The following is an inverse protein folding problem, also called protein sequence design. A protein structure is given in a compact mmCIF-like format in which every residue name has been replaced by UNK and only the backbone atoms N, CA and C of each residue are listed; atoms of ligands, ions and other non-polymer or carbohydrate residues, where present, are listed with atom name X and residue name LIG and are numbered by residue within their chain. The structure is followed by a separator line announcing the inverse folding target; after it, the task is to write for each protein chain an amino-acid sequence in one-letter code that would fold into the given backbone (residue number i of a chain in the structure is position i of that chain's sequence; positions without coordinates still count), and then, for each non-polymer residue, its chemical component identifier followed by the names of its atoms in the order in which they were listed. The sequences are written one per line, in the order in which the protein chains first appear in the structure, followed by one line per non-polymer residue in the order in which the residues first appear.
data_IF_527411529563
#
_entry.id   IF_527411529563
#
_cell.length_a   1.000
_cell.length_b   1.000
_cell.length_c   1.000
_cell.angle_alpha   90.00
_cell.angle_beta   90.00
_cell.angle_gamma   90.00
#
_symmetry.space_group_name_H-M   'P 1'
#
loop_
_entity.id
_entity.type
_entity.pdbx_description
1 polymer ?
#
# COMPACT_ATOMS: atom_id res chain seq x y z
N UNK A 1 6.13 6.83 17.48
CA UNK A 1 6.26 5.83 18.26
C UNK A 1 6.62 4.60 17.59
N UNK A 2 7.43 3.95 17.44
CA UNK A 2 7.73 2.64 17.19
C UNK A 2 6.67 1.47 17.70
N UNK A 3 5.46 0.65 17.50
CA UNK A 3 4.82 0.28 18.37
C UNK A 3 4.35 -1.16 17.59
N UNK A 4 4.42 -0.67 16.24
CA UNK A 4 3.60 -2.47 15.19
C UNK A 4 5.20 -2.47 14.49
N UNK A 5 5.42 -3.85 14.84
CA UNK A 5 6.06 -4.63 14.11
C UNK A 5 5.45 -5.75 13.15
N UNK A 6 5.96 -5.19 12.04
CA UNK A 6 5.35 -6.70 10.66
C UNK A 6 6.76 -7.09 10.84
N UNK A 7 6.66 -8.53 10.85
CA UNK A 7 7.12 -10.06 10.29
C UNK A 7 7.34 -10.67 8.55
N UNK A 8 8.34 -10.92 8.41
CA UNK A 8 7.93 -12.15 7.39
C UNK A 8 8.52 -12.75 7.76
N UNK A 9 7.62 -14.38 7.15
CA UNK A 9 7.86 -15.55 8.17
C UNK A 9 8.03 -16.54 7.28
N UNK A 10 9.37 -17.46 7.28
CA UNK A 10 9.71 -18.30 6.37
C UNK A 10 9.47 -19.78 6.95
N UNK A 11 9.69 -21.12 6.54
CA UNK A 11 9.32 -22.36 7.38
C UNK A 11 10.44 -23.18 7.52
N UNK A 12 11.33 -22.12 8.26
CA UNK A 12 12.73 -22.53 9.10
C UNK A 12 12.57 -23.01 10.31
N UNK A 13 11.34 -22.70 11.11
CA UNK A 13 10.97 -23.55 12.09
C UNK A 13 10.37 -24.46 12.22
N UNK A 14 9.57 -24.69 11.03
CA UNK A 14 8.62 -25.62 10.98
C UNK A 14 9.72 -26.85 10.38
N UNK A 15 11.09 -26.35 9.80
CA UNK A 15 11.74 -27.55 9.43
C UNK A 15 12.41 -28.13 10.60
N UNK A 16 12.76 -27.39 11.68
CA UNK A 16 13.84 -27.29 12.91
C UNK A 16 12.36 -28.18 13.76
N UNK A 17 11.32 -28.07 13.42
CA UNK A 17 10.39 -29.24 14.64
C UNK A 17 10.50 -30.40 14.03
N UNK A 18 10.21 -30.27 12.80
CA UNK A 18 10.12 -31.62 11.89
C UNK A 18 11.55 -32.64 12.61
N UNK A 19 12.88 -32.09 12.55
CA UNK A 19 13.42 -32.64 13.02
C UNK A 19 14.03 -32.81 14.40
N UNK A 20 13.18 -32.37 15.68
CA UNK A 20 13.20 -32.46 16.99
C UNK A 20 12.98 -33.45 17.55
N UNK A 21 13.58 -33.48 18.57
CA UNK A 21 13.65 -34.93 19.74
C UNK A 21 12.92 -34.70 20.61
N UNK A 22 11.79 -35.74 21.13
CA UNK A 22 11.37 -35.82 22.89
C UNK A 22 10.30 -35.17 22.43
N UNK A 23 9.66 -34.40 23.33
CA UNK A 23 8.11 -33.67 23.73
C UNK A 23 8.01 -32.81 23.02
N UNK A 24 9.02 -31.99 22.57
CA UNK A 24 8.41 -30.98 21.37
C UNK A 24 8.16 -31.71 19.60
N UNK A 25 8.89 -33.19 19.74
CA UNK A 25 9.01 -33.61 18.35
C UNK A 25 7.31 -34.44 18.35
N UNK A 26 6.80 -35.41 19.65
CA UNK A 26 6.04 -35.68 19.94
C UNK A 26 4.42 -34.83 19.99
N UNK A 27 4.52 -33.69 20.60
CA UNK A 27 3.76 -32.85 20.58
C UNK A 27 3.20 -32.18 18.51
N UNK A 28 4.25 -32.49 17.66
CA UNK A 28 4.81 -31.81 16.40
C UNK A 28 3.76 -32.77 16.00
N UNK A 29 4.04 -34.52 15.91
CA UNK A 29 3.62 -34.86 14.91
C UNK A 29 2.15 -35.32 15.46
N UNK A 30 1.60 -34.87 16.85
CA UNK A 30 0.34 -35.00 17.09
C UNK A 30 -0.66 -33.78 16.49
N UNK A 31 0.25 -32.90 15.59
CA UNK A 31 -0.33 -31.51 15.48
C UNK A 31 -0.69 -30.65 16.60
N UNK A 32 -0.30 -30.53 17.96
CA UNK A 32 -0.57 -30.38 18.77
C UNK A 32 -0.03 -28.85 19.28
N UNK A 33 -0.39 -28.01 18.20
CA UNK A 33 0.52 -26.69 18.23
C UNK A 33 0.25 -26.32 19.78
N UNK A 34 -0.66 -25.62 20.33
CA UNK A 34 -0.55 -25.45 21.92
C UNK A 34 0.55 -25.73 22.74
N UNK A 35 0.78 -27.11 22.50
CA UNK A 35 1.62 -27.96 23.31
C UNK A 35 3.24 -27.62 22.79
N UNK A 36 3.29 -27.40 21.51
CA UNK A 36 4.87 -26.89 20.41
C UNK A 36 4.81 -25.44 21.39
N UNK A 37 3.72 -24.72 21.29
CA UNK A 37 4.00 -23.23 21.95
C UNK A 37 4.51 -23.23 22.73
N UNK A 38 4.15 -24.07 24.14
CA UNK A 38 4.52 -23.76 25.78
C UNK A 38 5.87 -24.61 25.73
N UNK A 39 6.31 -25.72 24.87
CA UNK A 39 7.37 -26.40 25.27
C UNK A 39 8.67 -25.40 24.25
N UNK A 40 8.07 -24.68 23.39
CA UNK A 40 9.34 -23.67 22.92
C UNK A 40 9.46 -22.38 24.04
N UNK A 41 8.40 -22.23 24.47
CA UNK A 41 8.82 -21.36 25.49
C UNK A 41 9.49 -21.58 26.89
N UNK A 42 9.81 -22.40 26.89
CA UNK A 42 10.70 -23.27 27.90
C UNK A 42 12.61 -23.02 27.49
N UNK A 43 12.51 -23.16 26.07
CA UNK A 43 13.93 -22.92 25.41
C UNK A 43 14.56 -21.49 25.05
N UNK A 44 15.57 -21.24 25.06
CA UNK A 44 16.35 -19.86 25.40
C UNK A 44 15.36 -19.46 23.44
N UNK A 45 15.22 -18.16 23.40
CA UNK A 45 14.75 -18.02 22.06
C UNK A 45 16.12 -17.85 20.93
N UNK A 46 17.02 -17.81 21.43
CA UNK A 46 18.39 -17.92 20.39
C UNK A 46 18.50 -19.59 20.25
N UNK A 47 18.02 -20.50 20.86
CA UNK A 47 18.08 -22.00 20.46
C UNK A 47 17.62 -21.69 18.82
N UNK A 48 18.26 -22.81 18.15
CA UNK A 48 17.84 -23.11 16.79
C UNK A 48 16.61 -23.94 16.55
N UNK A 49 16.48 -24.55 17.48
CA UNK A 49 15.00 -24.95 17.61
C UNK A 49 13.69 -23.82 17.42
N UNK A 50 14.28 -22.91 18.35
CA UNK A 50 12.90 -21.79 18.21
C UNK A 50 13.11 -20.65 16.81
N UNK A 51 13.85 -20.91 15.53
CA UNK A 51 13.89 -20.43 14.34
C UNK A 51 14.28 -19.19 14.17
N UNK A 52 14.12 -18.63 13.52
CA UNK A 52 14.76 -17.17 12.93
C UNK A 52 13.64 -16.10 13.34
N UNK A 53 12.34 -16.09 13.29
CA UNK A 53 11.11 -14.92 13.55
C UNK A 53 11.31 -15.00 15.27
N UNK A 54 11.36 -16.48 15.70
CA UNK A 54 11.44 -16.02 17.41
C UNK A 54 12.48 -15.66 17.72
N UNK A 55 13.52 -15.67 17.39
CA UNK A 55 15.09 -15.15 17.80
C UNK A 55 15.58 -13.76 17.22
N UNK A 56 15.18 -13.23 15.64
CA UNK A 56 15.24 -12.00 15.54
C UNK A 56 14.01 -11.50 16.45
N UNK A 57 12.92 -11.30 16.55
CA UNK A 57 11.86 -10.56 17.15
C UNK A 57 12.44 -10.91 18.62
N UNK A 58 12.94 -11.57 19.30
CA UNK A 58 13.55 -11.61 20.68
C UNK A 58 14.26 -10.28 20.55
N UNK A 59 15.88 -10.37 19.67
CA UNK A 59 16.64 -9.72 19.56
C UNK A 59 16.30 -8.26 19.55
N UNK A 60 15.28 -7.81 18.40
CA UNK A 60 14.78 -6.75 18.53
C UNK A 60 14.08 -6.00 19.84
N UNK A 61 13.01 -7.07 20.95
CA UNK A 61 12.65 -6.38 21.64
C UNK A 61 13.76 -5.85 22.55
N UNK A 62 14.70 -7.00 22.79
CA UNK A 62 15.63 -6.58 24.23
C UNK A 62 16.42 -5.75 24.00
N UNK A 63 16.89 -5.19 22.52
CA UNK A 63 17.58 -3.87 22.00
C UNK A 63 16.60 -2.55 22.08
N UNK A 64 15.24 -2.59 22.01
CA UNK A 64 14.32 -1.44 23.20
C UNK A 64 14.03 -0.97 21.71
N UNK A 65 14.59 -1.49 20.79
CA UNK A 65 13.96 -1.08 18.80
C UNK A 65 12.61 -0.77 18.61
N UNK A 66 11.77 -1.06 19.19
CA UNK A 66 10.59 -0.78 19.64
C UNK A 66 9.88 -0.06 20.96
N UNK A 67 9.20 1.24 20.81
CA UNK A 67 8.74 1.80 21.78
C UNK A 67 7.68 0.90 23.11
N UNK A 68 6.90 0.54 22.07
CA UNK A 68 5.99 -0.71 22.72
C UNK A 68 6.03 -1.90 22.10
N UNK A 69 5.06 -2.68 22.61
CA UNK A 69 4.69 -4.24 22.00
C UNK A 69 3.14 -3.81 21.86
N UNK A 70 2.75 -3.29 20.53
CA UNK A 70 0.98 -3.53 20.62
C UNK A 70 0.97 -4.37 20.12
N UNK A 71 1.39 -4.25 18.77
CA UNK A 71 0.83 -4.82 17.23
C UNK A 71 2.09 -5.74 16.65
N UNK A 72 1.90 -7.25 16.84
CA UNK A 72 2.57 -8.04 15.60
C UNK A 72 2.24 -8.58 14.90
N UNK A 73 2.82 -8.72 13.17
CA UNK A 73 2.05 -9.01 12.39
C UNK A 73 2.52 -10.11 11.50
N UNK A 74 2.52 -11.04 11.05
CA UNK A 74 3.01 -11.93 10.94
C UNK A 74 2.66 -12.19 9.21
N UNK A 75 3.17 -12.06 8.22
CA UNK A 75 3.21 -12.03 6.76
C UNK A 75 3.60 -13.33 6.44
N UNK A 76 2.87 -14.20 6.04
CA UNK A 76 3.01 -15.62 5.75
C UNK A 76 2.70 -16.04 4.19
N UNK A 77 3.32 -17.26 4.21
CA UNK A 77 3.12 -17.72 2.42
C UNK A 77 1.84 -17.95 2.45
N UNK A 78 1.21 -18.22 1.01
CA UNK A 78 -0.05 -19.22 1.28
C UNK A 78 0.14 -20.54 0.55
N UNK A 79 0.82 -21.28 1.11
CA UNK A 79 0.57 -22.65 1.87
C UNK A 79 0.00 -22.92 3.12
N UNK A 80 -0.07 -24.61 3.17
CA UNK A 80 -0.01 -24.68 4.05
C UNK A 80 0.65 -24.68 5.65
N UNK A 81 1.81 -24.77 5.07
CA UNK A 81 2.95 -25.15 5.97
C UNK A 81 3.13 -22.98 6.80
N UNK A 82 2.94 -22.40 5.83
CA UNK A 82 2.88 -20.82 6.03
C UNK A 82 1.66 -20.47 7.02
N UNK A 83 0.31 -21.17 6.74
CA UNK A 83 -0.82 -20.79 7.71
C UNK A 83 -0.53 -21.60 9.24
N UNK A 84 0.30 -22.83 9.37
CA UNK A 84 0.77 -23.42 10.20
C UNK A 84 1.47 -23.01 11.09
N UNK A 85 2.67 -22.21 10.86
CA UNK A 85 3.61 -21.26 11.25
C UNK A 85 3.14 -20.26 11.80
N UNK A 86 2.22 -19.57 11.26
CA UNK A 86 1.31 -18.37 11.26
C UNK A 86 0.65 -18.51 12.55
N UNK A 87 -0.04 -19.31 12.62
CA UNK A 87 -0.88 -20.19 13.70
C UNK A 87 0.12 -20.31 15.44
N UNK A 88 1.15 -21.00 15.00
CA UNK A 88 1.87 -21.21 15.95
C UNK A 88 2.57 -20.32 16.50
N UNK A 89 3.23 -19.12 15.82
CA UNK A 89 3.70 -18.07 15.98
C UNK A 89 3.14 -16.77 17.01
N UNK A 90 1.27 -16.96 16.43
CA UNK A 90 0.39 -16.30 17.09
C UNK A 90 0.44 -17.13 18.25
N UNK A 91 -0.38 -18.48 17.95
CA UNK A 91 -0.13 -18.53 19.94
C UNK A 91 1.05 -18.77 20.82
N UNK A 92 2.58 -18.42 20.59
CA UNK A 92 3.82 -17.97 21.28
C UNK A 92 3.79 -16.71 21.29
N UNK A 93 3.25 -15.51 20.92
CA UNK A 93 3.26 -14.16 21.00
C UNK A 93 2.13 -14.02 21.96
N UNK A 94 0.94 -14.64 21.93
CA UNK A 94 -0.26 -14.42 22.44
C UNK A 94 -0.17 -14.95 23.98
N UNK A 95 0.95 -15.94 24.21
CA UNK A 95 0.97 -16.43 25.36
C UNK A 95 1.38 -15.43 26.65
N UNK A 96 0.71 -15.93 27.36
CA UNK A 96 0.83 -14.83 28.79
C UNK A 96 2.05 -15.31 29.76
N UNK A 97 2.31 -16.07 29.52
CA UNK A 97 3.94 -16.71 30.19
C UNK A 97 5.62 -16.27 28.99
N UNK A 98 4.75 -15.58 27.66
CA UNK A 98 5.91 -15.04 26.97
C UNK A 98 6.32 -13.43 27.41
N UNK A 99 7.78 -13.53 27.73
CA UNK A 99 8.13 -12.12 28.47
C UNK A 99 8.11 -11.05 26.87
N UNK A 100 8.46 -11.28 25.83
CA UNK A 100 8.40 -10.78 24.54
C UNK A 100 6.80 -10.38 24.35
N UNK A 101 5.71 -10.69 24.53
CA UNK A 101 4.31 -10.77 24.23
C UNK A 101 3.91 -9.22 23.68
N UNK A 102 3.03 -9.36 22.75
CA UNK A 102 2.49 -8.29 22.01
C UNK A 102 0.68 -8.36 22.67
N UNK A 103 0.80 -7.17 22.35
CA UNK A 103 -1.47 -6.74 22.98
C UNK A 103 -1.82 -7.83 22.19
N UNK A 104 -1.92 -6.95 21.24
CA UNK A 104 -2.57 -7.67 19.78
C UNK A 104 -1.09 -8.48 18.66
N UNK A 105 -1.60 -9.94 18.44
CA UNK A 105 -0.44 -11.01 17.45
C UNK A 105 -1.86 -11.27 16.38
N UNK A 106 -1.43 -11.33 14.81
CA UNK A 106 -2.18 -11.68 13.79
C UNK A 106 -1.30 -12.30 12.45
N UNK A 107 -1.55 -13.24 11.83
CA UNK A 107 -1.30 -13.36 11.15
C UNK A 107 -2.52 -13.38 9.54
N UNK A 108 -0.92 -12.59 8.48
CA UNK A 108 -2.34 -12.27 7.43
C UNK A 108 -1.08 -13.30 6.65
N UNK A 109 -2.05 -14.11 5.48
CA UNK A 109 -1.83 -14.72 4.30
C UNK A 109 -1.57 -13.69 2.94
N UNK A 110 -0.50 -13.78 2.43
CA UNK A 110 -0.03 -13.17 1.30
C UNK A 110 -0.86 -14.03 0.10
N UNK A 111 -1.87 -14.10 -0.55
CA UNK A 111 -2.56 -14.65 -1.49
C UNK A 111 -1.66 -14.77 -2.66
N UNK A 112 -1.18 -15.77 -3.45
CA UNK A 112 -0.32 -16.54 -4.16
C UNK A 112 1.05 -16.31 -4.04
N UNK A 113 1.80 -15.98 -2.50
CA UNK A 113 2.84 -16.14 -2.09
C UNK A 113 3.45 -17.28 -2.31
N UNK A 114 3.48 -18.35 -3.38
CA UNK A 114 3.74 -20.14 -3.11
C UNK A 114 5.11 -20.01 -3.64
N UNK A 115 5.60 -20.96 -3.47
CA UNK A 115 7.46 -21.43 -4.48
C UNK A 115 6.92 -22.25 -5.64
N UNK A 116 5.86 -23.02 -5.45
CA UNK A 116 5.06 -23.80 -6.70
C UNK A 116 4.31 -23.25 -7.89
N UNK A 117 3.98 -22.02 -7.95
CA UNK A 117 3.79 -21.11 -8.96
C UNK A 117 4.17 -19.64 -9.16
N UNK A 118 5.10 -19.68 -10.08
CA UNK A 118 5.94 -18.05 -10.25
C UNK A 118 5.36 -17.30 -10.92
N UNK A 119 4.40 -17.76 -11.23
CA UNK A 119 3.29 -16.36 -11.82
C UNK A 119 2.52 -16.22 -10.88
N UNK A 120 1.90 -16.87 -9.86
CA UNK A 120 1.13 -16.32 -8.82
C UNK A 120 2.57 -15.76 -7.79
N UNK A 121 3.21 -15.92 -7.21
CA UNK A 121 4.41 -15.30 -6.57
C UNK A 121 4.48 -14.28 -6.90
N UNK A 122 5.05 -14.16 -8.16
CA UNK A 122 5.31 -12.30 -8.83
C UNK A 122 4.13 -11.76 -8.79
N UNK A 123 2.64 -12.10 -9.63
CA UNK A 123 1.78 -11.56 -10.10
C UNK A 123 0.82 -11.12 -9.00
N UNK A 124 0.73 -11.97 -7.56
CA UNK A 124 0.02 -11.73 -6.65
C UNK A 124 0.91 -11.73 -5.63
N UNK A 125 1.37 -12.43 -4.91
CA UNK A 125 2.03 -12.78 -4.05
C UNK A 125 3.37 -11.55 -3.19
N UNK A 126 3.67 -10.71 -4.32
CA UNK A 126 4.56 -9.76 -3.90
C UNK A 126 3.96 -8.65 -4.17
N UNK A 127 2.38 -8.42 -4.97
CA UNK A 127 1.72 -7.13 -4.81
C UNK A 127 1.14 -7.26 -3.68
N UNK A 128 0.53 -8.12 -3.01
CA UNK A 128 0.23 -8.31 -2.11
C UNK A 128 0.83 -8.12 -0.75
N UNK A 129 1.65 -8.49 -0.81
CA UNK A 129 2.76 -8.05 0.42
C UNK A 129 3.26 -6.22 0.13
N UNK A 130 3.38 -6.06 -0.82
CA UNK A 130 3.25 -4.37 -1.04
C UNK A 130 1.92 -4.42 -0.40
N UNK A 131 0.67 -4.33 -0.81
CA UNK A 131 -0.35 -3.44 -0.06
C UNK A 131 -0.84 -3.78 1.24
N UNK A 132 -0.51 -5.13 1.78
CA UNK A 132 -0.47 -5.13 3.05
C UNK A 132 0.36 -4.17 3.95
N UNK A 133 2.11 -3.66 3.49
CA UNK A 133 2.75 -3.21 4.51
C UNK A 133 1.89 -1.63 4.11
N UNK A 134 1.36 -1.33 3.17
CA UNK A 134 1.35 -0.17 2.38
C UNK A 134 -0.16 0.42 3.67
N UNK A 135 -0.96 -0.68 3.44
CA UNK A 135 -1.95 -0.09 4.16
C UNK A 135 -1.87 -0.30 5.93
N UNK A 136 -1.28 -0.89 6.14
CA UNK A 136 -0.93 -0.48 7.54
C UNK A 136 -0.05 0.75 8.04
N UNK A 137 0.73 1.31 6.75
CA UNK A 137 1.28 2.35 6.84
C UNK A 137 0.91 3.81 6.65
N UNK A 138 -0.71 3.56 5.70
CA UNK A 138 -1.69 4.16 5.60
C UNK A 138 -2.37 4.66 7.21
N UNK A 139 -3.04 3.55 7.59
CA UNK A 139 -3.78 3.54 9.21
C UNK A 139 -2.65 3.87 10.13
N UNK A 140 -1.66 3.50 10.51
CA UNK A 140 -0.94 4.14 11.76
C UNK A 140 0.43 4.85 11.82
N UNK A 141 0.30 5.10 10.51
CA UNK A 141 1.90 5.64 9.73
C UNK A 141 3.26 4.96 9.84
N UNK A 142 4.35 5.39 9.36
CA UNK A 142 5.60 4.78 8.92
C UNK A 142 6.10 4.92 10.52
N UNK A 143 6.35 6.02 10.91
CA UNK A 143 7.05 6.24 12.27
C UNK A 143 6.69 5.53 13.54
N UNK A 144 5.11 4.69 13.20
CA UNK A 144 4.66 3.37 14.30
C UNK A 144 5.04 2.45 14.22
N UNK A 145 5.36 1.72 13.02
CA UNK A 145 5.99 0.63 12.44
C UNK A 145 7.40 0.64 12.17
N UNK A 146 8.32 -0.48 12.30
CA UNK A 146 9.43 -1.51 11.92
C UNK A 146 9.03 -2.80 11.40
N UNK A 147 9.93 -3.41 10.05
CA UNK A 147 10.11 -4.33 9.74
C UNK A 147 11.32 -5.24 9.93
N UNK A 148 10.39 -6.91 10.20
CA UNK A 148 11.39 -7.90 10.80
C UNK A 148 11.28 -8.53 8.92
N UNK A 149 12.37 -8.50 8.24
CA UNK A 149 12.46 -9.12 6.83
C UNK A 149 13.90 -10.04 7.32
N UNK A 150 13.64 -10.73 8.47
CA UNK A 150 14.55 -11.93 8.83
C UNK A 150 13.60 -13.39 8.16
N UNK A 151 13.09 -13.53 8.10
CA UNK A 151 12.64 -15.12 7.74
C UNK A 151 11.73 -14.62 6.24
N UNK A 152 11.54 -15.43 5.63
CA UNK A 152 10.63 -15.39 4.14
C UNK A 152 11.41 -16.23 2.77
N UNK A 153 10.70 -15.75 1.78
CA UNK A 153 11.17 -16.46 0.44
C UNK A 153 12.39 -14.68 0.50
N UNK A 154 13.63 -15.37 -0.48
CA UNK A 154 14.64 -13.98 -0.66
C UNK A 154 13.92 -13.02 -1.22
N UNK A 155 13.26 -13.48 -2.23
CA UNK A 155 12.79 -12.04 -2.72
C UNK A 155 11.47 -11.43 -2.43
N UNK A 156 10.55 -12.14 -1.16
CA UNK A 156 9.57 -11.65 -0.46
C UNK A 156 10.73 -10.67 0.91
N UNK A 157 12.08 -11.42 1.28
CA UNK A 157 12.57 -10.25 2.32
C UNK A 157 13.74 -9.19 1.32
N UNK A 158 13.88 -9.21 0.07
CA UNK A 158 14.45 -8.12 -0.57
C UNK A 158 13.24 -7.17 -1.03
N UNK A 159 11.98 -7.53 -1.44
CA UNK A 159 10.83 -6.78 -1.17
C UNK A 159 10.18 -6.00 0.15
N UNK A 160 10.67 -6.70 1.29
CA UNK A 160 10.56 -6.00 2.37
C UNK A 160 11.36 -5.05 2.78
N UNK A 161 12.63 -5.22 2.61
CA UNK A 161 14.08 -4.48 2.51
C UNK A 161 13.54 -2.95 1.70
N UNK A 162 12.96 -2.83 0.22
CA UNK A 162 12.79 -1.94 -0.78
C UNK A 162 11.49 -1.16 -0.16
N UNK A 163 10.07 -1.99 0.53
CA UNK A 163 9.10 -1.41 0.75
C UNK A 163 9.62 -1.02 1.82
N UNK A 164 10.28 -0.95 3.00
CA UNK A 164 10.92 -0.21 3.99
C UNK A 164 11.36 1.50 3.35
N UNK A 165 12.68 0.90 2.77
CA UNK A 165 13.53 2.05 1.84
C UNK A 165 12.34 3.17 1.15
N UNK A 166 11.19 2.82 0.52
CA UNK A 166 10.34 3.46 0.10
C UNK A 166 9.79 4.56 1.13
N UNK A 167 8.69 3.28 2.02
CA UNK A 167 7.73 3.70 2.77
C UNK A 167 8.37 5.06 3.98
N UNK A 168 9.67 5.04 4.31
CA UNK A 168 10.18 5.45 5.39
C UNK A 168 10.30 4.53 6.64
N UNK A 169 9.98 2.95 6.67
CA UNK A 169 10.34 1.94 7.59
C UNK A 169 11.39 1.49 8.23
N UNK A 170 12.03 1.54 8.93
CA UNK A 170 13.22 0.52 9.22
C UNK A 170 12.69 -0.69 9.08
N UNK A 171 13.65 -1.24 8.78
CA UNK A 171 14.48 -2.59 8.09
C UNK A 171 15.20 -3.77 9.32
N UNK A 172 14.86 -4.35 9.93
CA UNK A 172 15.74 -5.43 10.71
C UNK A 172 15.87 -6.51 10.37
N UNK A 173 17.30 -7.17 10.02
CA UNK A 173 17.52 -8.62 9.82
C UNK A 173 18.40 -9.23 11.06
N UNK A 174 18.43 -10.57 11.54
CA UNK A 174 19.16 -11.57 11.97
C UNK A 174 20.18 -12.09 10.91
N UNK A 175 21.61 -11.87 10.73
CA UNK A 175 22.36 -12.65 10.10
C UNK A 175 22.70 -13.90 10.70
N UNK A 176 22.39 -15.35 10.32
CA UNK A 176 22.80 -16.71 11.06
C UNK A 176 24.14 -16.60 12.04
N UNK A 177 25.10 -15.89 11.63
CA UNK A 177 26.39 -15.78 12.27
C UNK A 177 26.61 -14.69 13.73
N UNK A 178 25.63 -14.07 13.12
CA UNK A 178 25.44 -12.87 14.62
C UNK A 178 24.24 -13.18 15.51
N UNK A 179 24.43 -13.04 16.78
CA UNK A 179 23.49 -12.84 17.50
C UNK A 179 22.17 -11.74 17.50
N UNK A 180 22.53 -10.46 17.11
CA UNK A 180 22.32 -9.08 17.35
C UNK A 180 21.88 -9.49 15.75
N UNK A 181 20.29 -8.31 15.62
CA UNK A 181 20.16 -7.94 14.40
C UNK A 181 20.83 -6.37 13.81
N UNK A 182 20.29 -6.22 12.72
CA UNK A 182 21.13 -5.53 11.83
C UNK A 182 19.89 -4.53 11.55
N UNK A 183 20.02 -2.98 11.58
CA UNK A 183 18.87 -2.14 11.39
C UNK A 183 19.13 -1.51 9.97
N UNK A 184 18.64 -1.61 8.78
CA UNK A 184 18.59 -0.51 7.34
C UNK A 184 17.53 0.52 7.58
N UNK A 185 18.59 1.27 8.35
CA UNK A 185 17.58 2.70 8.11
C UNK A 185 17.26 3.60 7.33
N UNK A 186 15.94 3.88 6.83
CA UNK A 186 15.24 4.64 5.74
C UNK A 186 16.38 5.87 5.11
N UNK A 187 16.77 5.64 3.86
CA UNK A 187 17.14 6.47 3.16
C UNK A 187 16.34 7.67 2.53
N UNK A 188 17.49 9.01 2.42
CA UNK A 188 16.86 9.98 1.82
C UNK A 188 16.83 9.60 0.54
N UNK A 189 16.24 8.50 -0.10
CA UNK A 189 15.45 8.54 -1.81
C UNK A 189 14.16 8.82 -1.75
N UNK A 190 14.30 9.91 -2.37
CA UNK A 190 12.77 10.14 -3.12
C UNK A 190 12.62 9.25 -4.74
N UNK A 191 11.18 9.06 -4.58
CA UNK A 191 10.95 9.16 -6.03
C UNK A 191 10.46 10.28 -6.87
N UNK A 192 10.03 10.02 -8.05
CA UNK A 192 9.73 11.16 -8.89
C UNK A 192 8.56 11.31 -9.07
N UNK A 193 8.02 12.30 -8.00
CA UNK A 193 6.72 12.95 -7.49
C UNK A 193 5.90 13.37 -8.93
N UNK A 194 7.17 14.32 -9.54
CA UNK A 194 6.90 14.86 -10.76
C UNK A 194 6.30 13.93 -12.26
N UNK A 195 6.67 12.52 -12.43
CA UNK A 195 6.51 11.61 -12.47
C UNK A 195 4.95 10.92 -12.46
N UNK A 196 4.66 10.93 -10.79
CA UNK A 196 3.78 10.39 -10.55
C UNK A 196 2.12 11.60 -10.98
N UNK A 197 2.70 12.72 -10.64
CA UNK A 197 1.67 13.52 -11.01
C UNK A 197 1.22 14.01 -12.64
N UNK A 198 2.34 13.59 -13.46
CA UNK A 198 2.02 13.20 -14.72
C UNK A 198 1.25 12.19 -15.57
N UNK A 199 1.06 11.11 -14.82
CA UNK A 199 0.49 10.31 -14.43
C UNK A 199 0.06 9.65 -13.94
N UNK A 200 -1.16 10.57 -13.23
CA UNK A 200 -1.83 10.22 -12.24
C UNK A 200 -3.02 8.97 -12.32
N UNK A 201 -3.64 9.90 -13.23
CA UNK A 201 -4.93 9.33 -13.98
C UNK A 201 -4.38 7.81 -14.51
N UNK A 202 -3.45 7.31 -15.16
CA UNK A 202 -3.12 6.32 -15.19
C UNK A 202 -2.60 4.94 -14.41
N UNK A 203 -1.80 5.59 -13.00
CA UNK A 203 -1.97 5.22 -11.62
C UNK A 203 -3.76 4.94 -11.03
N UNK A 204 -4.49 5.88 -11.23
CA UNK A 204 -5.83 5.64 -10.44
C UNK A 204 -6.28 4.63 -11.54
N UNK A 205 -6.30 4.59 -12.11
CA UNK A 205 -6.82 3.84 -13.76
C UNK A 205 -6.66 2.10 -13.42
N UNK A 206 -5.21 2.04 -13.57
CA UNK A 206 -4.97 0.79 -12.65
C UNK A 206 -4.78 0.07 -11.46
N UNK A 207 -5.23 1.49 -10.60
CA UNK A 207 -5.42 0.74 -9.10
C UNK A 207 -7.28 0.59 -8.83
N UNK A 208 -7.83 1.41 -9.70
CA UNK A 208 -9.43 1.10 -9.38
C UNK A 208 -9.80 -0.41 -10.47
N UNK A 209 -9.36 -0.17 -11.45
CA UNK A 209 -9.59 -1.81 -12.48
C UNK A 209 -8.62 -2.70 -12.53
N UNK A 210 -7.58 -2.45 -11.52
CA UNK A 210 -6.13 -3.53 -11.43
C UNK A 210 -5.67 -4.67 -12.89
N UNK A 211 -6.90 -4.72 -13.59
CA UNK A 211 -6.15 -5.06 -14.75
C UNK A 211 -7.24 -4.76 -16.30
N UNK A 212 -6.69 -4.15 -17.13
CA UNK A 212 -7.36 -3.26 -18.24
C UNK A 212 -6.22 -3.67 -19.59
N UNK A 213 -7.38 -4.01 -20.64
CA UNK A 213 -6.52 -4.49 -21.52
C UNK A 213 -5.82 -3.19 -22.63
N UNK A 214 -4.13 -3.97 -23.05
CA UNK A 214 -3.32 -2.85 -23.39
C UNK A 214 -3.51 -2.35 -24.68
N UNK A 215 -4.06 -2.44 -25.22
CA UNK A 215 -4.82 -1.56 -26.72
C UNK A 215 -5.60 -0.28 -25.81
N UNK A 216 -6.23 -0.76 -24.94
CA UNK A 216 -7.27 0.80 -24.38
C UNK A 216 -5.72 1.78 -23.36
N UNK A 217 -4.73 1.62 -23.49
CA UNK A 217 -3.31 2.33 -22.90
C UNK A 217 -2.54 2.71 -23.99
N UNK A 218 -2.79 1.98 -25.02
CA UNK A 218 -1.02 1.97 -25.87
C UNK A 218 -0.22 3.03 -26.15
N UNK A 219 -0.80 4.57 -26.07
CA UNK A 219 -0.31 5.60 -26.17
C UNK A 219 0.16 6.48 -24.93
N UNK A 220 -0.58 5.64 -23.91
CA UNK A 220 -0.10 5.87 -22.57
C UNK A 220 0.84 5.52 -21.24
N UNK A 221 1.96 4.23 -22.37
CA UNK A 221 2.17 3.38 -22.05
C UNK A 221 3.91 3.09 -22.55
N UNK A 222 4.03 4.29 -23.55
CA UNK A 222 5.24 4.03 -24.12
C UNK A 222 6.37 4.52 -23.51
N UNK A 223 6.66 5.39 -22.24
CA UNK A 223 7.68 5.25 -21.22
C UNK A 223 7.70 4.04 -20.67
N UNK A 224 9.60 4.50 -20.66
CA UNK A 224 9.97 2.90 -20.23
C UNK A 224 10.19 2.95 -18.82
N UNK A 225 10.19 3.56 -18.08
CA UNK A 225 9.67 4.27 -16.75
C UNK A 225 8.99 3.51 -16.22
N UNK A 226 7.43 3.63 -17.05
CA UNK A 226 6.04 3.08 -17.06
C UNK A 226 6.21 1.71 -17.31
N UNK A 227 7.07 1.17 -18.51
CA UNK A 227 6.95 -0.25 -18.57
C UNK A 227 7.60 -1.06 -17.00
N UNK A 228 8.60 -0.51 -16.69
CA UNK A 228 9.22 -1.00 -15.20
C UNK A 228 8.25 -1.00 -13.78
N UNK A 229 7.16 -0.46 -14.14
CA UNK A 229 5.92 -0.35 -12.96
C UNK A 229 4.60 -1.09 -13.58
N UNK A 230 4.74 -1.41 -14.57
CA UNK A 230 3.44 -2.73 -14.98
C UNK A 230 3.82 -3.75 -15.44
N UNK A 231 2.71 -4.94 -14.61
CA UNK A 231 3.38 -5.98 -15.61
C UNK A 231 2.30 -6.32 -16.48
N UNK A 232 2.49 -7.15 -18.01
CA UNK A 232 1.72 -7.65 -19.17
C UNK A 232 1.51 -9.83 -18.85
N UNK A 233 0.07 -9.76 -19.21
CA UNK A 233 -0.05 -11.06 -19.03
C UNK A 233 -1.08 -11.25 -19.85
N UNK A 234 -1.03 -12.54 -21.05
CA UNK A 234 -2.12 -12.51 -22.13
C UNK A 234 -3.27 -13.68 -21.02
N UNK A 235 -4.35 -12.96 -21.39
CA UNK A 235 -5.69 -13.48 -21.15
C UNK A 235 -6.50 -13.63 -22.47
N UNK A 236 -7.48 -14.70 -22.58
CA UNK A 236 -7.89 -15.55 -23.89
C UNK A 236 -7.23 -14.28 -25.36
N UNK A 237 -5.73 -14.80 -25.55
CA UNK A 237 -4.71 -14.22 -26.32
C UNK A 237 -4.67 -13.05 -26.77
N UNK A 238 -5.32 -12.20 -25.84
CA UNK A 238 -5.02 -10.51 -25.47
C UNK A 238 -4.34 -10.45 -24.32
N UNK A 239 -3.44 -8.98 -24.73
CA UNK A 239 -2.94 -8.57 -23.53
C UNK A 239 -3.33 -7.61 -22.63
N UNK A 240 -2.61 -7.92 -21.80
CA UNK A 240 -3.31 -7.71 -20.51
C UNK A 240 -2.79 -6.75 -19.61
N UNK A 241 -3.04 -5.40 -18.71
CA UNK A 241 -1.44 -5.19 -18.27
C UNK A 241 -1.76 -4.30 -16.96
N UNK A 242 -1.34 -4.51 -15.69
CA UNK A 242 -1.53 -4.23 -14.02
C UNK A 242 -0.50 -3.53 -13.49
N UNK A 243 -0.37 -2.94 -12.43
CA UNK A 243 0.38 -2.52 -11.99
C UNK A 243 1.23 -3.62 -10.99
N UNK A 244 2.61 -3.70 -11.47
CA UNK A 244 3.89 -4.57 -10.78
C UNK A 244 3.63 -4.34 -9.19
N UNK A 245 4.39 -5.27 -8.78
CA UNK A 245 4.86 -4.49 -7.34
C UNK A 245 5.18 -3.61 -7.26
N UNK A 246 6.13 -3.28 -8.39
CA UNK A 246 7.07 -2.07 -8.26
C UNK A 246 6.02 -0.63 -8.42
N UNK A 247 5.04 -0.95 -9.24
CA UNK A 247 4.01 -0.38 -9.48
C UNK A 247 3.15 0.57 -8.42
N UNK A 248 3.08 -0.73 -7.56
CA UNK A 248 2.18 -0.19 -6.59
C UNK A 248 2.54 0.65 -5.55
N UNK A 249 4.23 -0.41 -5.09
CA UNK A 249 5.00 0.36 -4.34
C UNK A 249 5.37 2.24 -4.52
N UNK A 250 5.51 2.29 -5.95
CA UNK A 250 5.70 3.40 -6.23
C UNK A 250 4.64 4.64 -6.14
N UNK A 251 3.55 4.15 -6.06
CA UNK A 251 1.97 4.47 -6.50
C UNK A 251 1.95 5.24 -4.74
N UNK A 252 1.69 4.12 -3.98
CA UNK A 252 1.55 4.61 -2.74
C UNK A 252 2.69 5.22 -2.28
N UNK A 253 3.93 5.22 -2.67
CA UNK A 253 4.80 6.21 -2.26
C UNK A 253 4.46 7.78 -2.56
N UNK A 254 4.38 8.09 -3.50
CA UNK A 254 3.99 9.20 -4.51
C UNK A 254 2.38 10.20 -3.59
N UNK A 255 1.77 9.06 -3.12
CA UNK A 255 0.24 9.74 -2.43
C UNK A 255 0.74 10.02 -1.49
N UNK A 256 1.65 9.34 -0.39
CA UNK A 256 2.37 9.89 0.71
C UNK A 256 2.94 10.79 1.07
N UNK A 257 3.76 11.34 -0.30
CA UNK A 257 4.92 12.44 -0.37
C UNK A 257 3.48 13.43 -0.70
N UNK A 258 2.96 13.22 -1.69
CA UNK A 258 2.20 14.17 -2.28
C UNK A 258 1.13 14.77 -1.22
N UNK A 259 0.32 14.01 -0.37
CA UNK A 259 -0.32 14.37 0.76
C UNK A 259 0.58 15.23 1.89
N UNK A 260 2.18 15.06 2.15
CA UNK A 260 2.92 15.86 2.95
C UNK A 260 3.49 16.93 1.83
N UNK A 261 3.26 17.35 1.03
CA UNK A 261 3.93 18.09 -0.27
C UNK A 261 2.69 18.80 -0.63
N UNK A 262 1.51 18.87 -0.30
CA UNK A 262 -0.18 18.91 -1.01
C UNK A 262 0.15 20.85 -1.10
N UNK A 263 0.30 21.56 -0.17
CA UNK A 263 0.10 22.50 0.11
C UNK A 263 1.63 23.40 -0.15
N UNK A 264 2.45 23.04 -0.27
CA UNK A 264 3.62 23.80 -1.17
C UNK A 264 3.47 23.82 -2.20
N UNK A 265 2.82 21.88 -3.15
CA UNK A 265 2.74 22.43 -4.44
C UNK A 265 1.48 23.50 -4.99
N UNK A 266 0.58 23.08 -3.79
CA UNK A 266 -0.14 24.01 -4.70
C UNK A 266 -0.28 26.09 -4.13
N UNK A 267 0.83 25.56 -3.01
CA UNK A 267 1.39 27.33 -3.89
C UNK A 267 2.14 27.71 -4.62
N UNK A 268 2.52 27.07 -5.26
CA UNK A 268 3.48 27.21 -6.51
C UNK A 268 2.30 27.19 -7.70
N UNK A 269 0.89 27.12 -7.85
CA UNK A 269 0.13 27.41 -8.57
C UNK A 269 -0.42 28.49 -8.86
N UNK A 270 -0.71 29.37 -9.66
CA UNK A 270 -1.67 30.64 -9.82
C UNK A 270 -2.60 30.81 -9.18
N UNK A 271 -3.25 31.67 -8.49
CA UNK A 271 -4.46 31.69 -7.59
C UNK A 271 -5.19 32.50 -8.65
N UNK A 272 -6.61 32.33 -9.44
CA UNK A 272 -7.60 33.37 -9.70
C UNK A 272 -8.13 34.39 -8.56
N UNK A 273 -7.92 35.53 -8.74
CA UNK A 273 -7.87 36.12 -8.10
C UNK A 273 -9.79 37.13 -8.17
N UNK A 274 -10.36 36.75 -9.27
CA UNK A 274 -11.76 36.85 -8.92
C UNK A 274 -12.92 36.27 -8.60
N UNK A 275 -13.65 37.23 -7.65
CA UNK A 275 -14.44 37.00 -6.42
C UNK A 275 -15.38 35.52 -7.06
N UNK A 276 -15.83 34.57 -6.19
CA UNK A 276 -16.28 33.29 -6.52
C UNK A 276 -17.71 33.80 -7.21
N UNK A 277 -18.38 34.84 -7.17
CA UNK A 277 -19.65 35.23 -7.48
C UNK A 277 -19.69 35.64 -9.13
N UNK A 278 -18.12 36.15 -9.67
CA UNK A 278 -18.05 36.70 -10.71
C UNK A 278 -17.18 35.66 -11.44
N UNK A 279 -17.24 34.82 -10.92
CA UNK A 279 -16.63 33.02 -12.12
C UNK A 279 -17.44 32.72 -12.60
N UNK A 280 -18.08 32.57 -13.71
CA UNK A 280 -19.11 31.93 -14.88
C UNK A 280 -19.60 30.54 -14.27
N UNK A 281 -20.81 30.24 -14.51
CA UNK A 281 -21.30 28.76 -14.42
C UNK A 281 -21.95 28.63 -15.33
N UNK A 282 -21.85 27.28 -16.28
CA UNK A 282 -22.66 27.03 -17.37
C UNK A 282 -22.83 25.64 -17.52
N UNK A 283 -24.40 24.96 -17.30
CA UNK A 283 -24.60 24.05 -16.95
C UNK A 283 -25.67 23.96 -18.34
N UNK A 284 -25.66 22.65 -18.38
CA UNK A 284 -26.68 21.74 -19.47
C UNK A 284 -28.34 22.24 -18.84
N UNK A 285 -28.98 21.96 -19.33
CA UNK A 285 -30.92 22.20 -18.86
C UNK A 285 -30.93 20.30 -18.50
N UNK A 286 -30.54 20.08 -17.77
CA UNK A 286 -31.12 18.47 -17.91
C UNK A 286 -31.02 17.88 -16.48
N UNK A 287 -31.91 16.49 -16.24
CA UNK A 287 -32.13 16.28 -14.59
C UNK A 287 -31.13 16.18 -14.06
N UNK A 288 -30.77 17.22 -12.62
CA UNK A 288 -29.85 17.05 -11.83
C UNK A 288 -29.04 18.66 -11.80
N UNK A 289 -29.79 19.29 -12.36
CA UNK A 289 -28.97 20.80 -12.55
C UNK A 289 -29.00 21.31 -11.06
N UNK A 290 -30.34 21.46 -10.60
CA UNK A 290 -30.01 22.11 -8.57
C UNK A 290 -29.13 21.02 -8.30
N UNK A 291 -28.95 19.84 -8.40
CA UNK A 291 -27.45 19.72 -7.65
C UNK A 291 -26.21 19.88 -7.93
N UNK A 292 -26.06 20.16 -9.43
CA UNK A 292 -25.20 20.52 -10.00
C UNK A 292 -24.81 21.76 -10.07
N UNK A 293 -26.05 22.53 -9.49
CA UNK A 293 -25.88 24.09 -9.30
C UNK A 293 -24.99 24.33 -8.12
N UNK A 294 -25.65 23.69 -7.18
CA UNK A 294 -25.14 23.88 -5.42
C UNK A 294 -24.05 23.32 -5.42
N UNK A 295 -23.24 22.14 -6.19
CA UNK A 295 -22.00 21.72 -6.17
C UNK A 295 -21.07 22.53 -7.26
N UNK A 296 -21.61 23.01 -8.29
CA UNK A 296 -20.86 24.19 -8.89
C UNK A 296 -20.61 25.86 -8.09
N UNK A 297 -21.58 26.46 -7.23
CA UNK A 297 -21.28 27.24 -6.58
C UNK A 297 -20.22 26.87 -5.45
N UNK A 298 -20.46 25.94 -4.73
CA UNK A 298 -19.54 25.30 -4.23
C UNK A 298 -18.15 25.30 -4.30
N UNK A 299 -17.70 24.27 -5.11
CA UNK A 299 -16.47 24.32 -5.87
C UNK A 299 -16.10 25.44 -6.22
N UNK A 300 -16.19 26.70 -7.15
CA UNK A 300 -15.98 27.89 -7.73
C UNK A 300 -15.58 28.63 -6.84
N UNK A 301 -15.20 28.62 -5.06
CA UNK A 301 -14.65 29.31 -4.56
C UNK A 301 -13.61 28.99 -4.08
N UNK A 302 -13.27 27.81 -4.77
CA UNK A 302 -11.55 27.66 -4.90
C UNK A 302 -10.69 28.46 -5.63
N UNK A 303 -9.87 29.23 -4.70
CA UNK A 303 -8.95 29.51 -5.15
C UNK A 303 -8.71 29.23 -7.00
N UNK A 304 -8.31 27.57 -6.94
CA UNK A 304 -7.72 27.38 -8.23
C UNK A 304 -8.76 27.11 -9.17
N UNK A 305 -10.26 27.44 -8.69
CA UNK A 305 -10.70 27.38 -10.29
C UNK A 305 -11.48 28.71 -10.91
N UNK A 306 -11.57 28.31 -12.13
CA UNK A 306 -11.81 29.98 -12.82
C UNK A 306 -13.01 29.85 -13.25
N UNK A 307 -13.66 29.11 -13.37
CA UNK A 307 -14.93 28.75 -14.47
C UNK A 307 -15.46 27.36 -14.05
N UNK A 308 -16.85 27.20 -14.27
CA UNK A 308 -17.44 25.93 -14.69
C UNK A 308 -17.74 25.68 -15.92
N UNK A 309 -17.46 25.20 -16.80
CA UNK A 309 -17.22 25.02 -18.30
C UNK A 309 -18.99 24.49 -18.80
N UNK A 310 -19.11 23.08 -18.64
CA UNK A 310 -19.66 22.64 -18.72
C UNK A 310 -20.62 21.70 -17.23
N UNK A 311 -21.71 20.86 -17.62
CA UNK A 311 -22.28 19.24 -16.94
C UNK A 311 -21.23 18.61 -17.73
N UNK A 312 -21.41 17.45 -17.13
CA UNK A 312 -21.12 16.28 -18.17
C UNK A 312 -21.94 15.27 -17.95
N UNK A 313 -21.99 14.19 -19.13
CA UNK A 313 -23.19 13.37 -19.34
C UNK A 313 -22.50 12.24 -18.04
N UNK A 314 -23.90 11.71 -17.50
CA UNK A 314 -24.03 10.53 -16.54
C UNK A 314 -22.92 9.44 -16.48
N UNK A 315 -22.79 9.79 -15.29
CA UNK A 315 -21.68 8.72 -15.37
C UNK A 315 -21.49 7.52 -14.08
N UNK A 316 -22.58 7.25 -14.24
CA UNK A 316 -22.66 5.83 -12.86
C UNK A 316 -21.93 4.85 -12.33
N UNK A 317 -21.29 4.32 -13.15
CA UNK A 317 -19.81 3.79 -13.49
C UNK A 317 -18.96 4.39 -12.72
N UNK A 318 -18.58 5.66 -12.32
CA UNK A 318 -17.74 5.97 -12.15
C UNK A 318 -16.97 6.35 -10.64
N UNK A 319 -16.37 5.51 -10.23
CA UNK A 319 -16.03 5.39 -8.44
C UNK A 319 -14.83 6.35 -7.81
N UNK A 320 -13.84 6.99 -8.58
CA UNK A 320 -13.14 8.12 -8.47
C UNK A 320 -13.78 9.48 -8.88
N UNK A 321 -13.90 10.52 -8.26
CA UNK A 321 -14.13 11.69 -8.51
C UNK A 321 -13.43 12.50 -9.73
N UNK A 322 -12.52 12.13 -9.71
CA UNK A 322 -11.76 12.30 -11.20
C UNK A 322 -11.95 11.83 -12.24
N UNK A 323 -12.64 11.74 -13.31
CA UNK A 323 -12.32 11.36 -14.47
C UNK A 323 -11.53 11.65 -15.11
N UNK A 324 -11.50 12.67 -15.62
CA UNK A 324 -10.35 13.40 -16.83
C UNK A 324 -9.78 14.33 -16.29
N UNK A 325 -8.25 14.71 -16.44
CA UNK A 325 -7.76 16.27 -17.06
C UNK A 325 -7.18 16.15 -18.01
N UNK A 326 -6.81 17.72 -18.49
CA UNK A 326 -5.97 17.87 -19.64
C UNK A 326 -4.80 19.00 -19.40
N UNK A 327 -3.64 18.86 -20.06
CA UNK A 327 -2.47 19.67 -19.76
C UNK A 327 -3.29 21.21 -19.83
N UNK A 328 -4.35 21.64 -20.76
CA UNK A 328 -4.95 22.75 -20.03
C UNK A 328 -5.52 23.45 -19.36
N UNK A 329 -5.39 22.96 -18.24
CA UNK A 329 -5.96 22.95 -16.81
C UNK A 329 -7.09 22.63 -16.50
N UNK A 330 -8.21 21.78 -17.38
CA UNK A 330 -9.56 21.23 -17.56
C UNK A 330 -9.58 19.91 -16.49
N UNK A 331 -10.59 20.36 -15.74
CA UNK A 331 -10.79 18.76 -14.85
C UNK A 331 -12.31 18.46 -15.34
N UNK A 332 -12.88 17.20 -15.51
CA UNK A 332 -13.78 16.27 -15.34
C UNK A 332 -13.83 15.88 -14.01
N UNK A 333 -15.29 16.54 -13.12
CA UNK A 333 -15.28 16.31 -11.97
C UNK A 333 -16.43 15.11 -11.86
N UNK A 334 -16.76 14.04 -11.57
CA UNK A 334 -18.02 13.24 -11.15
C UNK A 334 -17.76 13.45 -9.58
N UNK A 335 -19.55 13.50 -9.23
CA UNK A 335 -19.92 13.42 -7.73
C UNK A 335 -20.06 12.32 -7.70
N UNK A 336 -19.87 11.18 -7.24
CA UNK A 336 -19.69 9.46 -7.18
C UNK A 336 -20.67 9.49 -6.19
N UNK A 337 -20.86 10.27 -5.08
CA UNK A 337 -22.65 9.77 -4.32
C UNK A 337 -23.59 10.31 -4.84
N UNK A 338 -23.58 9.93 -6.11
CA UNK A 338 -24.69 10.12 -6.74
C UNK A 338 -25.00 8.87 -7.87
N UNK A 339 -26.52 8.44 -7.71
CA UNK A 339 -26.58 7.21 -7.88
C UNK A 339 -26.27 7.70 -9.73
N UNK A 340 -26.38 8.66 -10.36
CA UNK A 340 -26.49 8.89 -12.15
C UNK A 340 -24.87 9.09 -12.57
N UNK A 341 -24.29 9.18 -11.41
CA UNK A 341 -22.80 10.09 -11.61
C UNK A 341 -22.69 11.57 -11.85
N UNK A 342 -23.47 12.24 -11.68
CA UNK A 342 -23.17 13.95 -11.95
C UNK A 342 -22.13 14.28 -11.90
N UNK A 343 -21.71 15.30 -12.91
CA UNK A 343 -20.20 15.66 -12.81
C UNK A 343 -20.61 16.88 -13.90
N UNK A 344 -19.52 17.87 -13.25
CA UNK A 344 -18.71 19.00 -13.98
C UNK A 344 -17.59 19.19 -15.14
N UNK A 345 -17.46 19.54 -16.04
CA UNK A 345 -16.00 20.08 -17.03
C UNK A 345 -15.89 21.53 -15.99
N UNK A 346 -14.65 21.96 -15.49
CA UNK A 346 -14.22 22.63 -14.80
C UNK A 346 -12.69 23.64 -15.58
N UNK A 347 -12.95 24.60 -15.41
CA UNK A 347 -11.49 25.12 -16.18
C UNK A 347 -10.92 25.65 -14.64
N UNK A 348 -9.73 25.11 -14.15
CA UNK A 348 -8.87 25.53 -13.42
C UNK A 348 -7.32 26.19 -13.71
N UNK A 349 -7.10 26.91 -13.28
CA UNK A 349 -5.25 27.76 -12.86
C UNK A 349 -4.32 27.08 -13.12
N UNK A 350 -4.48 25.50 -13.45
CA UNK A 350 -3.31 25.02 -14.16
C UNK A 350 -2.78 24.90 -15.34
N UNK A 351 -1.84 24.88 -15.28
CA UNK A 351 -0.59 25.49 -16.43
C UNK A 351 -0.07 24.08 -17.51
N UNK A 352 0.26 22.92 -16.90
CA UNK A 352 0.27 21.87 -17.48
C UNK A 352 -0.60 20.95 -16.52
N UNK A 353 -0.12 19.53 -16.99
CA UNK A 353 -0.69 18.26 -16.69
C UNK A 353 -0.49 17.86 -15.24
N UNK A 354 0.49 17.89 -14.34
CA UNK A 354 0.96 18.17 -13.25
C UNK A 354 0.40 19.10 -12.35
N UNK A 355 0.12 20.15 -12.73
CA UNK A 355 -0.25 21.40 -12.07
C UNK A 355 -2.10 20.77 -11.83
N UNK A 356 -2.14 20.42 -13.22
CA UNK A 356 -4.34 20.03 -13.02
C UNK A 356 -3.90 19.18 -12.25
N UNK A 357 -3.28 17.98 -11.96
CA UNK A 357 -3.79 16.85 -11.29
C UNK A 357 -3.47 16.98 -9.81
N UNK A 358 -2.53 18.27 -9.52
CA UNK A 358 -2.49 18.79 -8.30
C UNK A 358 -3.85 19.60 -7.79
N UNK A 359 -4.18 20.62 -8.60
CA UNK A 359 -5.48 20.85 -8.23
C UNK A 359 -6.56 19.91 -7.79
N UNK A 360 -7.05 19.06 -9.07
CA UNK A 360 -7.68 17.61 -9.36
C UNK A 360 -7.71 17.20 -7.84
N UNK A 361 -6.90 16.31 -7.69
CA UNK A 361 -6.34 15.91 -6.23
C UNK A 361 -6.78 16.93 -5.00
N UNK A 362 -6.59 18.11 -5.03
CA UNK A 362 -6.66 18.69 -3.78
C UNK A 362 -8.35 18.84 -4.06
N UNK A 363 -8.98 19.23 -4.93
CA UNK A 363 -10.59 19.38 -5.28
C UNK A 363 -10.98 18.25 -4.81
N UNK A 364 -10.93 16.91 -5.23
CA UNK A 364 -11.52 15.84 -4.58
C UNK A 364 -10.95 15.45 -3.26
N UNK A 365 -10.09 15.28 -2.66
CA UNK A 365 -9.98 15.32 -1.39
C UNK A 365 -10.78 16.58 -0.29
N UNK A 366 -10.76 17.96 -0.51
CA UNK A 366 -11.44 18.56 -0.11
C UNK A 366 -13.10 19.30 -0.47
N UNK A 367 -13.54 17.90 -1.44
CA UNK A 367 -14.93 18.21 -1.34
C UNK A 367 -15.49 16.44 -1.43
N UNK A 368 -15.08 15.58 -1.51
CA UNK A 368 -15.04 14.07 -1.30
C UNK A 368 -15.61 13.72 0.17
N UNK A 369 -14.68 13.99 0.96
CA UNK A 369 -14.31 13.82 1.99
C UNK A 369 -15.04 14.96 3.20
N UNK A 370 -16.55 14.57 3.30
CA UNK A 370 -17.94 15.48 3.76
C UNK A 370 -17.69 14.55 5.06
#
# INVERSE_FOLDING_TARGET
MRNTLICTVGTSLLNNLKYSDGDIKQAFDDQNWNQVSLLLLEKYNSDRICGAEINSITSICNKGLLSAKIKLIFLVSDTDEGKKIGSLLKLYYSNAKNEVRFEKVEFRVLSGLRDDDVKAFKQQGLKNLVREISTEVRDFSAEAIAINATGGYKAQISFAGMIGQALGIPVYYLFEKFSEVIELPPQPVSLDLAFWLNNYSLFERLESEQTIQKSQLESEIENEYLQSLIDEELIDDQPYVSLSAMGILFNERSRLQFAKQETTLLSLIPQDDTTPERKPISLRDDHGQDILQAFAEKIRRSPYVKRIINSLPFNPKQVNPIRKVESSGIVEFVLTWTDRGLGLSIQTTGRNLAETNTIALHLADKFTKG
#
